data_IF_284580344214
#
_entry.id   IF_284580344214
#
_cell.length_a   1.000
_cell.length_b   1.000
_cell.length_c   1.000
_cell.angle_alpha   90.00
_cell.angle_beta   90.00
_cell.angle_gamma   90.00
#
_symmetry.space_group_name_H-M   'P 1'
#
loop_
_entity.id
_entity.type
_entity.pdbx_description
1 polymer ?
#
# COMPACT_ATOMS: atom_id res chain seq x y z
N UNK A 1 7.07 18.18 -14.63
CA UNK A 1 7.26 16.48 -14.74
C UNK A 1 6.46 15.63 -14.08
N UNK A 2 5.23 14.84 -14.49
CA UNK A 2 4.48 13.86 -13.95
C UNK A 2 5.86 12.54 -14.05
N UNK A 3 5.68 11.99 -13.19
CA UNK A 3 6.49 10.85 -12.91
C UNK A 3 6.07 9.25 -12.93
N UNK A 4 6.66 8.52 -13.89
CA UNK A 4 5.79 7.00 -13.78
C UNK A 4 5.29 6.52 -12.29
N UNK A 5 4.04 6.26 -12.36
CA UNK A 5 3.81 4.92 -11.18
C UNK A 5 2.83 3.63 -11.44
N UNK A 6 3.82 3.00 -11.72
CA UNK A 6 3.66 1.64 -10.78
C UNK A 6 3.99 2.15 -9.24
N UNK A 7 3.39 1.44 -8.32
CA UNK A 7 3.65 1.65 -6.75
C UNK A 7 4.85 1.44 -6.55
N UNK A 8 5.63 2.20 -7.02
CA UNK A 8 7.25 1.65 -5.84
C UNK A 8 7.14 2.69 -5.00
N UNK A 9 7.09 1.90 -3.63
CA UNK A 9 6.81 3.15 -2.65
C UNK A 9 8.01 2.24 -1.55
N UNK A 10 9.00 3.55 -1.05
CA UNK A 10 9.96 3.40 -0.53
C UNK A 10 9.55 3.41 1.14
N UNK A 11 10.05 1.84 1.35
CA UNK A 11 10.06 1.83 2.78
C UNK A 11 11.76 2.00 3.22
N UNK A 12 11.90 2.67 4.62
CA UNK A 12 13.35 3.38 4.85
C UNK A 12 14.13 2.20 4.80
N UNK A 13 15.02 2.50 3.39
CA UNK A 13 16.19 1.92 3.44
C UNK A 13 16.65 2.37 1.68
N UNK A 14 18.03 3.52 1.93
CA UNK A 14 18.06 4.42 0.83
C UNK A 14 18.44 3.70 -0.35
N UNK A 15 18.28 2.30 -0.64
CA UNK A 15 18.78 1.96 -1.97
C UNK A 15 17.97 1.19 -2.35
N UNK A 16 17.17 0.71 -2.18
CA UNK A 16 15.87 -0.29 -3.10
C UNK A 16 14.57 -0.46 -2.61
N UNK A 17 13.47 0.21 -3.75
CA UNK A 17 12.35 0.13 -3.82
C UNK A 17 11.67 -0.75 -3.35
N UNK A 18 10.39 -1.11 -2.30
CA UNK A 18 9.18 -2.21 -2.67
C UNK A 18 8.16 -1.76 -3.51
N UNK A 19 8.10 -2.87 -4.49
CA UNK A 19 6.86 -2.87 -5.59
C UNK A 19 5.92 -2.72 -4.43
N UNK A 20 4.55 -1.95 -4.85
CA UNK A 20 3.34 -2.38 -4.13
C UNK A 20 2.61 -2.51 -5.22
N UNK A 21 1.25 -3.45 -5.65
CA UNK A 21 0.65 -3.11 -6.47
C UNK A 21 -0.86 -2.46 -5.85
N UNK A 22 -1.42 -0.93 -6.59
CA UNK A 22 -2.47 -0.43 -6.35
C UNK A 22 -3.58 -1.14 -6.75
N UNK A 23 -4.45 -1.62 -5.77
CA UNK A 23 -5.73 -2.66 -5.90
C UNK A 23 -6.87 -1.55 -5.93
N UNK A 24 -7.65 -0.80 -6.65
CA UNK A 24 -8.94 -0.32 -6.03
C UNK A 24 -9.89 -1.10 -5.74
N UNK A 25 -9.91 -2.40 -6.11
CA UNK A 25 -10.63 -3.54 -5.60
C UNK A 25 -10.23 -4.01 -4.22
N UNK A 26 -9.22 -4.16 -4.24
CA UNK A 26 -8.79 -4.53 -2.75
C UNK A 26 -9.57 -3.73 -1.42
N UNK A 27 -9.96 -4.33 -0.60
CA UNK A 27 -10.43 -3.84 0.42
C UNK A 27 -9.51 -3.48 2.08
N UNK A 28 -8.71 -4.00 1.64
CA UNK A 28 -7.35 -4.05 2.59
C UNK A 28 -6.03 -3.46 2.02
N UNK A 29 -4.42 -2.94 3.09
CA UNK A 29 -3.59 -2.82 2.56
C UNK A 29 -2.99 -3.81 3.22
N UNK A 30 -1.87 -4.78 2.63
CA UNK A 30 -1.45 -5.89 2.99
C UNK A 30 -0.05 -5.87 2.56
N UNK A 31 0.80 -6.18 3.59
CA UNK A 31 2.20 -7.03 3.25
C UNK A 31 2.59 -8.25 3.69
N UNK A 32 4.08 -8.84 2.54
CA UNK A 32 4.17 -9.82 3.74
C UNK A 32 5.29 -9.35 4.86
N UNK A 33 5.01 -10.43 5.88
CA UNK A 33 5.91 -10.50 7.21
C UNK A 33 7.16 -10.40 6.77
N UNK A 34 7.93 -10.73 5.97
CA UNK A 34 9.49 -10.57 5.74
C UNK A 34 9.43 -8.86 5.13
N UNK A 35 8.67 -8.16 4.63
CA UNK A 35 8.70 -7.27 4.80
C UNK A 35 8.91 -6.22 5.88
N UNK A 36 8.04 -6.13 6.64
CA UNK A 36 7.46 -5.88 7.90
C UNK A 36 9.04 -5.64 9.28
N UNK A 37 9.57 -7.32 8.80
CA UNK A 37 10.29 -7.63 9.58
C UNK A 37 11.76 -6.48 9.00
N UNK A 38 11.79 -6.85 8.15
CA UNK A 38 13.20 -5.90 7.40
C UNK A 38 12.75 -4.25 7.53
N UNK A 39 11.84 -3.88 7.52
CA UNK A 39 11.08 -2.59 7.95
C UNK A 39 11.12 -2.24 9.65
N UNK A 40 11.17 -2.99 10.11
CA UNK A 40 11.49 -3.10 11.46
C UNK A 40 10.13 -2.02 12.69
N UNK A 41 8.93 -2.91 11.55
CA UNK A 41 7.76 -1.71 11.81
C UNK A 41 7.25 -2.49 13.07
N UNK A 42 6.61 -1.84 13.86
CA UNK A 42 5.96 -1.76 14.92
C UNK A 42 4.66 -2.11 14.42
N UNK A 43 3.88 -3.28 15.07
CA UNK A 43 2.88 -3.69 15.06
C UNK A 43 2.07 -4.85 16.13
N UNK A 44 0.87 -4.99 15.78
CA UNK A 44 0.24 -5.60 17.06
C UNK A 44 -0.87 -6.92 16.36
N UNK A 45 -0.26 -7.93 17.03
CA UNK A 45 -1.38 -9.37 16.87
C UNK A 45 -2.52 -9.26 16.68
N UNK A 46 -3.02 -9.38 15.48
CA UNK A 46 -4.62 -9.66 15.07
C UNK A 46 -5.15 -11.21 15.01
N UNK A 47 -6.44 -11.03 16.11
CA UNK A 47 -6.62 -12.58 15.98
C UNK A 47 -8.33 -12.52 14.67
N UNK A 48 -7.43 -12.22 13.38
CA UNK A 48 -7.84 -12.12 12.12
C UNK A 48 -8.03 -13.37 11.11
N UNK A 49 -8.98 -13.39 10.43
CA UNK A 49 -9.17 -14.48 9.37
C UNK A 49 -9.28 -13.53 7.94
N UNK A 50 -8.28 -13.79 6.66
CA UNK A 50 -8.37 -13.19 5.09
C UNK A 50 -8.62 -13.72 4.59
N UNK A 51 -9.81 -13.84 3.68
CA UNK A 51 -10.35 -14.56 2.66
C UNK A 51 -9.63 -13.95 1.28
N UNK A 52 -9.05 -14.34 0.58
CA UNK A 52 -9.05 -14.15 -0.97
C UNK A 52 -9.88 -14.08 -1.94
N UNK A 53 -10.09 -13.64 -2.69
CA UNK A 53 -10.90 -13.86 -3.97
C UNK A 53 -10.83 -15.24 -4.52
N UNK A 54 -10.42 -15.69 -4.42
CA UNK A 54 -10.12 -17.45 -4.93
C UNK A 54 -10.22 -18.29 -3.85
N UNK A 55 -10.58 -17.61 -2.48
CA UNK A 55 -10.84 -18.82 -0.95
C UNK A 55 -9.94 -18.92 -0.35
N UNK A 56 -8.96 -19.09 -1.14
CA UNK A 56 -7.67 -18.79 0.24
C UNK A 56 -7.87 -18.09 1.28
N UNK A 57 -7.39 -19.04 2.43
CA UNK A 57 -7.79 -18.19 4.05
C UNK A 57 -5.83 -18.03 4.33
N UNK A 58 -5.84 -16.72 4.84
CA UNK A 58 -4.63 -16.81 6.25
C UNK A 58 -5.09 -16.23 7.51
N UNK A 59 -4.23 -17.18 8.04
CA UNK A 59 -5.72 -16.79 9.39
C UNK A 59 -4.82 -16.33 10.70
N UNK A 60 -3.43 -15.73 10.90
CA UNK A 60 -2.67 -15.01 11.50
C UNK A 60 -1.94 -13.34 10.83
N UNK A 61 -2.44 -12.46 10.96
CA UNK A 61 -2.33 -11.07 10.63
C UNK A 61 -2.45 -10.30 11.87
N UNK A 62 -0.73 -10.04 11.52
CA UNK A 62 -0.56 -8.49 12.85
C UNK A 62 -0.93 -7.08 11.86
N UNK A 63 -1.24 -5.83 12.76
CA UNK A 63 -1.51 -4.60 12.24
C UNK A 63 -0.27 -3.67 12.62
N UNK A 64 0.22 -2.94 11.35
CA UNK A 64 0.72 -1.83 11.53
C UNK A 64 0.18 -0.47 11.48
N UNK A 65 -0.23 0.49 12.28
CA UNK A 65 -0.70 1.82 11.89
C UNK A 65 0.18 3.07 12.03
N UNK A 66 -0.09 3.65 10.88
CA UNK A 66 0.10 5.26 10.97
C UNK A 66 1.55 5.10 10.75
N UNK A 67 1.55 4.19 9.45
CA UNK A 67 3.18 4.20 9.37
C UNK A 67 3.50 4.56 8.22
N UNK A 68 4.98 5.43 8.13
CA UNK A 68 5.29 6.29 7.44
C UNK A 68 5.94 5.66 5.92
N UNK A 69 5.33 6.15 4.93
CA UNK A 69 5.83 5.90 3.56
C UNK A 69 6.63 7.06 3.16
N UNK A 70 7.64 6.34 1.97
CA UNK A 70 7.90 7.60 1.30
C UNK A 70 7.86 7.12 -0.39
N UNK A 71 7.08 8.23 -1.15
CA UNK A 71 6.40 7.76 -2.40
C UNK A 71 7.77 8.68 -2.78
N UNK A 72 7.90 7.70 -4.84
CA UNK A 72 8.80 8.02 -5.94
C UNK A 72 8.61 9.52 -5.80
N UNK A 73 7.48 9.89 -5.72
CA UNK A 73 7.66 11.71 -5.85
C UNK A 73 8.39 12.70 -4.61
N UNK A 74 8.73 11.81 -4.05
CA UNK A 74 9.48 12.03 -2.65
C UNK A 74 8.59 12.82 -0.97
N UNK A 75 7.05 12.51 -1.63
CA UNK A 75 6.05 12.76 -0.83
C UNK A 75 5.59 11.38 0.55
N UNK A 76 5.94 12.25 1.73
CA UNK A 76 5.45 11.54 2.69
C UNK A 76 4.16 11.54 2.71
N UNK A 77 3.52 10.10 3.07
CA UNK A 77 2.09 9.68 3.29
C UNK A 77 2.12 8.29 4.36
N UNK A 78 1.12 8.52 4.98
CA UNK A 78 0.83 7.26 6.28
C UNK A 78 -0.30 6.62 5.61
N UNK A 79 0.15 4.96 6.15
CA UNK A 79 -1.03 4.03 5.86
C UNK A 79 -1.00 2.95 6.98
N UNK A 80 -2.00 2.26 6.94
CA UNK A 80 -1.96 1.37 7.76
C UNK A 80 -2.08 -0.13 7.24
N UNK A 81 -1.52 -1.19 7.71
CA UNK A 81 -1.00 -2.22 7.27
C UNK A 81 -1.51 -3.83 7.75
N UNK A 82 -1.66 -4.13 6.89
CA UNK A 82 -1.96 -5.87 7.03
C UNK A 82 -0.55 -6.47 6.85
N UNK A 83 -0.34 -7.38 8.07
CA UNK A 83 0.97 -8.09 7.81
C UNK A 83 0.52 -9.56 8.08
N UNK A 84 1.02 -10.06 7.16
CA UNK A 84 0.69 -11.24 6.56
C UNK A 84 1.84 -12.75 6.18
N UNK A 85 1.56 -13.64 6.88
CA UNK A 85 2.88 -14.99 6.71
C UNK A 85 2.29 -15.68 5.24
N UNK A 86 3.41 -15.58 4.35
CA UNK A 86 3.33 -16.53 3.32
C UNK A 86 3.38 -15.63 2.26
N UNK A 87 2.85 -16.79 0.78
CA UNK A 87 3.15 -15.90 -0.14
C UNK A 87 2.03 -14.92 -0.26
N UNK A 88 2.17 -13.95 0.10
CA UNK A 88 0.96 -12.72 0.08
C UNK A 88 1.99 -11.53 -0.92
N UNK A 89 1.03 -10.82 -1.79
CA UNK A 89 1.47 -9.86 -2.96
C UNK A 89 1.35 -8.36 -1.61
N UNK A 90 2.85 -7.54 -1.81
CA UNK A 90 2.46 -5.82 -1.12
C UNK A 90 1.66 -5.70 -2.31
N UNK A 91 0.03 -5.48 -1.77
CA UNK A 91 -0.84 -4.58 -2.34
C UNK A 91 -1.28 -3.04 -0.94
N UNK A 92 -1.72 -2.37 -2.02
CA UNK A 92 -1.77 -0.89 -1.24
C UNK A 92 -3.53 -0.61 -2.00
N UNK A 93 -4.39 -0.87 -0.71
CA UNK A 93 -5.74 -0.71 -1.17
C UNK A 93 -6.24 0.62 -1.28
N UNK A 94 -7.84 0.13 -1.34
CA UNK A 94 -8.44 1.36 -1.49
C UNK A 94 -8.73 2.29 0.24
N UNK A 95 -8.11 1.69 1.19
CA UNK A 95 -7.61 2.07 2.43
C UNK A 95 -6.84 2.96 2.11
N UNK A 96 -5.54 2.79 1.57
CA UNK A 96 -4.69 3.85 1.52
C UNK A 96 -4.64 4.82 0.65
N UNK A 97 -5.41 4.59 -0.78
CA UNK A 97 -6.19 5.55 -1.18
C UNK A 97 -7.06 6.80 -0.61
N UNK A 98 -8.23 6.27 0.20
CA UNK A 98 -9.21 7.42 0.99
C UNK A 98 -8.24 8.31 1.91
N UNK A 99 -7.58 7.60 2.44
CA UNK A 99 -6.66 8.15 3.68
C UNK A 99 -5.79 8.99 3.40
N UNK A 100 -5.00 9.32 1.90
CA UNK A 100 -4.21 9.76 1.14
C UNK A 100 -4.87 10.96 0.20
N UNK A 101 -6.09 10.73 0.27
CA UNK A 101 -6.83 11.48 -0.84
C UNK A 101 -6.41 11.42 -2.23
N UNK A 102 -6.46 10.15 -2.12
CA UNK A 102 -5.24 9.63 -3.78
C UNK A 102 -6.69 8.95 -4.71
N UNK A 103 -6.36 9.11 -5.90
CA UNK A 103 -6.96 8.36 -6.91
C UNK A 103 -6.06 7.81 -7.72
N UNK A 104 -6.46 6.12 -8.46
CA UNK A 104 -5.50 5.66 -9.27
C UNK A 104 -5.63 5.83 -10.72
N UNK A 105 -5.82 6.53 -12.13
CA UNK A 105 -6.20 7.01 -13.23
C UNK A 105 -5.45 6.53 -14.16
N UNK A 106 -5.52 6.56 -15.24
CA UNK A 106 -4.63 5.87 -16.30
C UNK A 106 -4.60 6.81 -17.42
N UNK A 107 -3.26 7.23 -17.11
CA UNK A 107 -2.65 8.02 -18.51
C UNK A 107 -2.21 7.38 -20.03
N UNK A 108 -2.89 7.57 -20.86
CA UNK A 108 -2.46 7.12 -22.41
C UNK A 108 -0.95 7.34 -22.17
N UNK A 109 0.50 8.15 -21.76
CA UNK A 109 1.65 8.57 -21.81
C UNK A 109 2.19 7.52 -21.03
N UNK A 110 1.63 7.61 -19.59
CA UNK A 110 2.14 7.27 -18.55
C UNK A 110 1.88 5.57 -17.61
N UNK A 111 0.84 5.21 -18.57
CA UNK A 111 -0.28 3.85 -17.71
C UNK A 111 -0.82 4.39 -16.40
N UNK A 112 -1.14 3.88 -15.62
CA UNK A 112 -1.56 3.83 -14.21
C UNK A 112 -0.38 5.14 -13.48
N UNK A 113 -0.92 6.37 -12.84
CA UNK A 113 -0.73 7.42 -12.28
C UNK A 113 -1.51 7.83 -10.92
N UNK A 114 -1.29 8.09 -9.97
CA UNK A 114 -1.86 8.48 -8.82
C UNK A 114 -2.50 10.10 -9.15
N UNK A 115 -3.45 10.75 -8.97
CA UNK A 115 -3.98 12.01 -8.86
C UNK A 115 -4.70 12.63 -7.90
N UNK A 116 -4.80 13.75 -7.39
CA UNK A 116 -5.78 14.34 -6.25
C UNK A 116 -7.04 14.39 -6.85
N UNK A 117 -8.45 13.88 -6.06
CA UNK A 117 -9.70 14.64 -6.65
C UNK A 117 -9.54 16.46 -6.86
N UNK A 118 -9.80 16.79 -8.19
CA UNK A 118 -9.94 18.71 -8.10
C UNK A 118 -10.84 18.81 -6.95
N UNK A 119 -10.65 19.90 -6.07
CA UNK A 119 -11.23 20.57 -5.65
C UNK A 119 -12.48 21.02 -6.00
N UNK A 120 -13.55 20.78 -5.61
CA UNK A 120 -14.72 21.42 -6.37
C UNK A 120 -14.27 22.76 -5.91
N UNK A 121 -14.84 23.88 -6.60
CA UNK A 121 -14.40 25.18 -6.17
C UNK A 121 -15.36 25.24 -5.92
N UNK A 122 -15.06 25.86 -4.12
CA UNK A 122 -15.80 26.83 -3.48
C UNK A 122 -16.41 28.14 -4.16
#
# INVERSE_FOLDING_TARGET
>A
MPTLIYGSIYWKREECPTMALVDTGSEINIIPEEIAIEASLTSRKLNMKLRGIGGHTTSLVVLSEFTPISMITGEEKEIHLLIAKGAVHTIFGRPFLANNNLKLEFSHKQGEIFSYPEKDGC
#
